data_IF_376300900821
#
_entry.id   IF_376300900821
#
_cell.length_a   1.000
_cell.length_b   1.000
_cell.length_c   1.000
_cell.angle_alpha   90.00
_cell.angle_beta   90.00
_cell.angle_gamma   90.00
#
_symmetry.space_group_name_H-M   'P 1'
#
loop_
_entity.id
_entity.type
_entity.pdbx_description
1 polymer ?
#
# COMPACT_ATOMS: atom_id res chain seq x y z
N UNK A 1 -57.09 42.39 13.02
CA UNK A 1 -55.55 41.90 11.86
C UNK A 1 -55.11 41.00 12.78
N UNK A 2 -54.98 39.66 12.27
CA UNK A 2 -55.04 37.78 12.55
C UNK A 2 -53.37 38.28 13.00
N UNK A 3 -53.50 36.95 14.40
CA UNK A 3 -52.47 36.79 14.79
C UNK A 3 -51.95 35.29 14.48
N UNK A 4 -50.35 35.19 13.69
CA UNK A 4 -49.92 34.64 13.83
C UNK A 4 -49.07 33.38 14.90
N UNK A 5 -49.46 32.28 14.30
CA UNK A 5 -49.01 31.33 15.59
C UNK A 5 -47.53 30.97 15.32
N UNK A 6 -46.70 30.63 16.36
CA UNK A 6 -45.36 30.47 16.54
C UNK A 6 -44.52 29.03 16.24
N UNK A 7 -45.74 28.07 15.68
CA UNK A 7 -45.43 27.16 15.88
C UNK A 7 -45.06 26.12 14.78
N UNK A 8 -44.36 26.94 13.37
CA UNK A 8 -43.88 26.55 12.37
C UNK A 8 -42.25 26.75 12.53
N UNK A 9 -41.58 27.16 13.35
CA UNK A 9 -40.36 27.25 13.32
C UNK A 9 -39.56 25.40 14.18
N UNK A 10 -40.24 24.97 14.68
CA UNK A 10 -39.86 23.83 15.65
C UNK A 10 -39.46 22.75 14.76
N UNK A 11 -39.60 22.33 13.43
CA UNK A 11 -39.73 21.26 12.72
C UNK A 11 -38.47 21.50 11.81
N UNK A 12 -37.34 21.69 12.10
CA UNK A 12 -36.14 21.54 11.25
C UNK A 12 -34.73 21.57 11.61
N UNK A 13 -35.02 20.86 12.76
CA UNK A 13 -33.80 20.37 13.22
C UNK A 13 -34.13 19.01 14.23
N UNK A 14 -33.48 17.63 13.12
CA UNK A 14 -33.19 16.52 13.33
C UNK A 14 -33.12 15.92 12.11
N UNK A 15 -32.19 15.83 11.51
CA UNK A 15 -31.65 14.82 10.09
C UNK A 15 -30.35 14.90 10.07
N UNK A 16 -29.95 14.16 11.77
CA UNK A 16 -28.57 13.56 11.47
C UNK A 16 -28.91 11.99 11.57
N UNK A 17 -28.59 11.49 10.64
CA UNK A 17 -28.42 10.05 10.06
C UNK A 17 -27.58 9.31 10.76
N UNK A 18 -28.02 8.59 11.15
CA UNK A 18 -27.13 7.75 11.81
C UNK A 18 -25.71 7.28 10.75
N UNK A 19 -24.59 8.04 11.54
CA UNK A 19 -23.27 7.56 10.84
C UNK A 19 -22.53 6.51 10.98
N UNK A 20 -23.07 5.46 10.05
CA UNK A 20 -22.23 4.46 10.47
C UNK A 20 -21.20 4.11 10.68
N UNK A 21 -20.54 3.45 11.85
CA UNK A 21 -19.02 3.19 12.31
C UNK A 21 -18.38 2.50 10.56
N UNK A 22 -17.73 3.44 10.56
CA UNK A 22 -16.83 3.30 9.41
C UNK A 22 -15.60 2.49 10.09
N UNK A 23 -15.34 1.52 9.93
CA UNK A 23 -14.64 0.76 11.05
C UNK A 23 -13.19 1.15 10.65
N UNK A 24 -11.97 1.98 11.63
CA UNK A 24 -11.13 2.23 10.69
C UNK A 24 -10.05 0.92 9.84
N UNK A 25 -9.65 1.03 9.09
CA UNK A 25 -8.94 0.10 8.34
C UNK A 25 -8.20 -0.84 9.03
N UNK A 26 -7.11 0.15 9.98
CA UNK A 26 -6.42 -0.48 11.09
C UNK A 26 -6.95 -1.70 11.70
N UNK A 27 -8.32 -1.97 11.44
CA UNK A 27 -8.56 -2.72 12.73
C UNK A 27 -8.54 -4.45 11.67
N UNK A 28 -8.50 -4.51 10.55
CA UNK A 28 -8.43 -5.68 9.73
C UNK A 28 -7.30 -6.29 9.19
N UNK A 29 -5.98 -5.79 9.71
CA UNK A 29 -4.84 -6.24 9.44
C UNK A 29 -3.58 -6.80 10.25
N UNK A 30 -3.93 -7.68 10.63
CA UNK A 30 -2.99 -8.09 12.17
C UNK A 30 -1.77 -8.02 11.34
N UNK A 31 -0.68 -8.12 12.40
CA UNK A 31 0.68 -8.69 11.62
C UNK A 31 0.48 -10.04 10.86
N UNK A 32 0.17 -10.91 11.75
CA UNK A 32 0.20 -11.90 11.09
C UNK A 32 -0.69 -12.77 10.00
N UNK A 33 -1.56 -11.63 9.27
CA UNK A 33 -2.05 -11.34 7.97
C UNK A 33 -1.20 -11.11 7.12
N UNK A 34 -0.89 -10.03 7.16
CA UNK A 34 0.10 -9.48 6.26
C UNK A 34 1.28 -10.46 5.97
N UNK A 35 2.03 -11.31 7.54
CA UNK A 35 2.87 -12.36 7.09
C UNK A 35 2.28 -12.86 5.60
N UNK A 36 1.37 -14.12 6.44
CA UNK A 36 0.16 -14.93 5.10
C UNK A 36 0.17 -14.14 3.87
N UNK A 37 -0.08 -12.86 3.45
CA UNK A 37 -0.35 -12.46 2.42
C UNK A 37 1.18 -11.58 1.91
N UNK A 38 2.40 -11.65 2.20
CA UNK A 38 3.71 -11.61 1.92
C UNK A 38 4.06 -12.97 1.15
N UNK A 39 3.72 -14.18 2.38
CA UNK A 39 4.18 -15.67 1.97
C UNK A 39 3.40 -15.87 0.14
N UNK A 40 2.15 -16.06 0.45
CA UNK A 40 1.00 -16.50 -0.49
C UNK A 40 1.88 -15.49 -1.56
N UNK A 41 2.19 -13.98 -1.66
CA UNK A 41 2.80 -13.36 -2.44
C UNK A 41 3.75 -14.09 -3.35
N UNK A 42 4.76 -14.35 -2.54
CA UNK A 42 6.63 -14.57 -3.10
C UNK A 42 5.94 -16.05 -3.40
N UNK A 43 4.83 -16.56 -2.94
CA UNK A 43 4.74 -17.88 -3.68
C UNK A 43 4.22 -18.49 -4.98
N UNK A 44 3.32 -17.21 -5.42
CA UNK A 44 2.99 -16.28 -6.58
C UNK A 44 3.94 -16.22 -7.71
N UNK A 45 4.86 -15.01 -6.65
CA UNK A 45 5.74 -14.54 -7.79
C UNK A 45 7.17 -15.84 -8.33
N UNK A 46 7.15 -16.40 -7.17
CA UNK A 46 7.62 -17.95 -7.52
C UNK A 46 6.86 -19.26 -8.69
N UNK A 47 6.00 -19.01 -8.77
CA UNK A 47 4.64 -19.84 -9.76
C UNK A 47 5.04 -18.75 -10.98
N UNK A 48 4.75 -17.83 -11.01
CA UNK A 48 4.54 -17.02 -12.56
C UNK A 48 6.03 -17.41 -13.02
N UNK A 49 7.15 -17.26 -12.11
CA UNK A 49 8.37 -17.24 -12.90
C UNK A 49 8.60 -18.70 -13.19
N UNK A 50 8.41 -19.76 -12.77
CA UNK A 50 8.90 -21.54 -12.72
C UNK A 50 7.75 -21.64 -13.79
N UNK A 51 6.87 -21.35 -13.96
CA UNK A 51 5.63 -21.81 -14.63
C UNK A 51 5.71 -21.61 -16.16
N UNK A 52 5.63 -22.52 -17.08
CA UNK A 52 4.92 -24.21 -17.15
C UNK A 52 6.49 -25.30 -16.49
N UNK A 53 6.31 -25.99 -15.93
CA UNK A 53 7.73 -26.95 -15.44
C UNK A 53 8.06 -27.41 -16.22
N UNK A 54 7.02 -28.17 -17.68
CA UNK A 54 7.57 -28.47 -18.93
C UNK A 54 8.49 -27.68 -20.01
N UNK A 55 9.03 -26.57 -19.98
CA UNK A 55 10.28 -25.57 -20.08
C UNK A 55 11.55 -25.89 -19.82
N UNK A 56 11.60 -26.92 -19.00
CA UNK A 56 12.82 -26.90 -18.41
C UNK A 56 13.19 -28.17 -18.85
N UNK A 57 14.69 -27.68 -19.53
CA UNK A 57 15.16 -29.02 -20.38
C UNK A 57 16.59 -29.33 -20.08
N UNK A 58 16.81 -29.33 -18.80
CA UNK A 58 18.10 -29.90 -18.39
C UNK A 58 19.43 -29.33 -18.65
N UNK A 59 19.30 -28.77 -20.02
CA UNK A 59 20.90 -27.86 -20.54
C UNK A 59 20.30 -26.65 -20.21
N UNK A 60 21.53 -25.68 -20.40
CA UNK A 60 21.77 -24.46 -20.19
C UNK A 60 21.88 -23.63 -21.42
N UNK A 61 21.11 -22.41 -21.29
CA UNK A 61 20.89 -21.49 -22.60
C UNK A 61 21.38 -20.32 -22.38
N UNK A 62 22.72 -20.27 -22.16
CA UNK A 62 23.46 -19.35 -21.89
C UNK A 62 23.40 -18.21 -23.16
N UNK A 63 23.19 -18.59 -23.87
CA UNK A 63 23.00 -17.80 -25.58
C UNK A 63 22.02 -16.90 -25.51
N UNK A 64 20.78 -17.18 -24.73
CA UNK A 64 19.28 -16.40 -25.20
C UNK A 64 19.70 -15.82 -23.86
N UNK A 65 20.43 -15.35 -22.62
CA UNK A 65 20.54 -13.79 -21.66
C UNK A 65 20.45 -12.45 -22.23
N UNK A 66 19.48 -12.24 -22.17
CA UNK A 66 19.41 -11.06 -22.33
C UNK A 66 20.58 -10.30 -21.32
N UNK A 67 21.28 -9.32 -21.90
CA UNK A 67 22.00 -8.26 -21.04
C UNK A 67 21.47 -6.96 -20.51
N UNK A 68 22.27 -6.07 -21.70
CA UNK A 68 21.60 -4.84 -22.09
C UNK A 68 21.30 -4.78 -23.25
N UNK A 69 20.11 -3.87 -23.77
CA UNK A 69 19.93 -3.87 -25.14
C UNK A 69 21.15 -3.02 -25.92
N UNK A 70 21.70 -3.08 -27.46
CA UNK A 70 22.03 -2.06 -28.22
C UNK A 70 21.30 -0.77 -28.34
N UNK A 71 22.07 0.06 -28.88
CA UNK A 71 21.86 1.33 -29.24
C UNK A 71 20.74 1.02 -30.48
N UNK A 72 20.99 0.81 -31.31
CA UNK A 72 20.32 -0.07 -32.60
C UNK A 72 19.02 -1.06 -32.31
N UNK A 73 19.30 -1.81 -31.33
CA UNK A 73 18.21 -2.21 -30.94
C UNK A 73 16.88 -1.34 -30.20
N UNK A 74 17.42 -0.46 -29.47
CA UNK A 74 16.70 0.79 -28.86
C UNK A 74 16.13 1.54 -29.33
N UNK A 75 16.44 1.65 -31.21
CA UNK A 75 16.06 2.19 -31.80
C UNK A 75 14.48 1.43 -32.64
N UNK A 76 14.43 0.44 -31.80
CA UNK A 76 12.91 0.06 -32.69
C UNK A 76 11.79 0.02 -31.82
N UNK A 77 10.76 0.47 -32.53
CA UNK A 77 9.52 1.01 -31.02
C UNK A 77 8.92 -0.16 -30.79
N UNK A 78 9.30 -1.49 -31.38
CA UNK A 78 8.77 -2.71 -30.98
C UNK A 78 9.21 -3.51 -29.62
N UNK A 79 10.84 -3.05 -29.68
CA UNK A 79 12.04 -3.69 -28.85
C UNK A 79 11.65 -2.61 -27.85
N UNK A 80 11.50 -1.47 -27.97
CA UNK A 80 11.00 -0.60 -26.58
C UNK A 80 9.64 -0.71 -25.72
N UNK A 81 8.46 -0.84 -26.77
CA UNK A 81 7.47 -1.58 -26.14
C UNK A 81 7.53 -2.72 -25.33
N UNK A 82 8.09 -3.88 -25.82
CA UNK A 82 8.40 -5.13 -25.14
C UNK A 82 9.26 -5.21 -23.91
N UNK A 83 10.23 -4.23 -23.99
CA UNK A 83 10.95 -3.90 -22.67
C UNK A 83 10.18 -2.92 -21.65
N UNK A 84 9.54 -2.11 -22.31
CA UNK A 84 8.66 -1.29 -21.07
C UNK A 84 6.93 -1.97 -20.78
N UNK A 85 6.87 -3.19 -21.38
CA UNK A 85 6.05 -4.22 -20.91
C UNK A 85 6.36 -4.93 -19.88
N UNK A 86 7.60 -5.89 -20.15
CA UNK A 86 8.62 -6.08 -19.25
C UNK A 86 8.36 -5.98 -17.74
N UNK A 87 9.15 -4.77 -17.75
CA UNK A 87 9.83 -3.51 -17.01
C UNK A 87 8.40 -3.40 -16.04
N UNK A 88 7.35 -2.93 -16.96
CA UNK A 88 5.84 -2.56 -16.42
C UNK A 88 5.34 -4.09 -15.50
N UNK A 89 5.29 -5.30 -15.99
CA UNK A 89 4.82 -6.38 -14.80
C UNK A 89 5.76 -6.60 -14.45
N UNK A 90 7.03 -6.58 -14.49
CA UNK A 90 8.16 -7.20 -13.26
C UNK A 90 8.20 -6.34 -12.14
N UNK A 91 8.12 -5.14 -12.54
CA UNK A 91 7.92 -3.85 -11.13
C UNK A 91 6.26 -4.12 -10.52
N UNK A 92 5.49 -4.31 -11.55
CA UNK A 92 4.10 -4.90 -10.50
C UNK A 92 3.91 -6.02 -9.83
N UNK A 93 4.76 -6.88 -10.08
CA UNK A 93 4.36 -7.98 -9.85
C UNK A 93 5.40 -8.24 -8.46
N UNK A 94 6.22 -7.46 -7.83
CA UNK A 94 7.10 -7.17 -7.33
C UNK A 94 7.06 -6.12 -6.03
N UNK A 95 6.40 -4.89 -6.02
CA UNK A 95 5.66 -4.23 -5.51
C UNK A 95 4.72 -4.51 -4.61
N UNK A 96 3.78 -5.35 -4.54
CA UNK A 96 3.34 -5.87 -3.37
C UNK A 96 4.12 -6.82 -2.40
N UNK A 97 5.29 -7.40 -2.90
CA UNK A 97 6.12 -8.12 -2.15
C UNK A 97 6.94 -6.98 -1.37
N UNK A 98 7.47 -6.19 -1.52
CA UNK A 98 7.90 -4.78 -1.06
C UNK A 98 6.77 -4.30 0.07
N UNK A 99 5.69 -3.98 -0.42
CA UNK A 99 4.86 -3.35 0.47
C UNK A 99 4.46 -4.26 1.95
N UNK A 100 4.00 -5.89 1.11
CA UNK A 100 3.42 -6.24 2.55
C UNK A 100 4.79 -7.16 2.98
N UNK A 101 6.26 -6.88 2.99
CA UNK A 101 6.89 -6.66 3.64
C UNK A 101 7.16 -5.56 4.62
N UNK A 102 6.92 -4.54 4.35
CA UNK A 102 7.04 -3.35 5.21
C UNK A 102 5.88 -3.08 5.99
N UNK A 103 4.69 -3.67 5.87
CA UNK A 103 3.57 -3.56 6.61
C UNK A 103 3.55 -4.27 7.83
N UNK A 104 4.57 -5.35 8.09
CA UNK A 104 4.52 -6.55 8.80
C UNK A 104 5.18 -5.73 10.24
N UNK A 105 6.35 -4.79 9.62
CA UNK A 105 6.24 -3.63 10.48
C UNK A 105 5.59 -2.38 11.10
N UNK A 106 3.96 -2.54 10.54
CA UNK A 106 2.97 -1.57 11.49
C UNK A 106 3.02 -1.84 12.76
N UNK A 107 3.20 -2.90 13.07
CA UNK A 107 2.58 -2.90 14.63
C UNK A 107 3.83 -3.64 15.42
N UNK A 108 5.21 -3.52 15.02
CA UNK A 108 6.76 -3.47 15.48
C UNK A 108 7.53 -3.10 15.21
N UNK A 109 8.85 -3.46 15.30
CA UNK A 109 10.00 -2.77 14.76
C UNK A 109 10.35 -2.32 13.55
N UNK A 110 10.93 -1.89 12.87
CA UNK A 110 10.85 -1.39 11.85
C UNK A 110 11.78 -2.66 10.65
N UNK A 111 11.20 -2.61 9.96
CA UNK A 111 11.85 -3.87 8.73
C UNK A 111 13.23 -2.68 8.52
N UNK A 112 14.45 -3.93 8.16
CA UNK A 112 15.24 -3.63 7.46
C UNK A 112 15.18 -3.51 5.68
N UNK A 113 15.28 -2.11 5.34
CA UNK A 113 15.46 -1.83 3.53
C UNK A 113 16.62 -3.13 3.14
N UNK A 114 17.65 -3.12 3.85
CA UNK A 114 18.60 -3.77 2.82
C UNK A 114 18.18 -5.65 2.91
N UNK A 115 17.80 -6.08 3.84
CA UNK A 115 17.10 -7.38 3.88
C UNK A 115 16.30 -7.40 2.85
N UNK A 116 15.24 -6.65 2.78
CA UNK A 116 14.12 -6.40 1.73
C UNK A 116 14.81 -6.78 0.34
N UNK A 117 15.70 -5.88 0.00
CA UNK A 117 16.15 -5.63 -1.10
C UNK A 117 17.16 -6.87 -1.65
N UNK A 118 18.13 -7.47 -0.67
CA UNK A 118 18.64 -8.47 -0.74
C UNK A 118 17.90 -9.89 -0.97
N UNK A 119 16.61 -10.04 -0.19
CA UNK A 119 15.58 -10.82 -0.31
C UNK A 119 14.83 -10.90 -2.05
N UNK A 120 14.53 -9.42 -2.35
CA UNK A 120 14.21 -9.38 -3.78
C UNK A 120 15.10 -9.77 -4.95
N UNK A 121 16.37 -9.38 -4.28
CA UNK A 121 17.35 -9.75 -4.92
C UNK A 121 17.55 -11.04 -5.30
N UNK A 122 18.10 -11.70 -4.37
CA UNK A 122 17.85 -13.28 -4.50
C UNK A 122 16.75 -14.13 -4.93
N UNK A 123 15.56 -13.40 -4.50
CA UNK A 123 14.47 -14.59 -5.19
C UNK A 123 14.46 -14.57 -7.28
N UNK A 124 14.42 -12.98 -7.30
CA UNK A 124 14.96 -12.40 -8.82
C UNK A 124 15.79 -13.55 -9.66
N UNK A 125 16.93 -13.31 -9.06
CA UNK A 125 18.51 -14.23 -9.50
C UNK A 125 17.75 -15.64 -9.56
N UNK A 126 17.34 -16.14 -8.66
CA UNK A 126 17.38 -17.58 -8.45
C UNK A 126 16.03 -18.03 -9.62
N UNK A 127 14.83 -17.06 -10.04
CA UNK A 127 14.32 -17.24 -10.66
C UNK A 127 14.80 -17.13 -12.63
N UNK A 128 15.27 -15.85 -12.56
CA UNK A 128 16.29 -15.89 -13.83
C UNK A 128 17.25 -16.95 -14.16
N UNK A 129 17.66 -17.53 -12.82
CA UNK A 129 18.46 -18.58 -12.83
C UNK A 129 18.02 -19.86 -13.29
N UNK A 130 16.92 -19.76 -13.00
CA UNK A 130 15.84 -21.16 -13.19
C UNK A 130 15.60 -21.14 -14.63
N UNK A 131 15.26 -19.89 -15.24
CA UNK A 131 15.06 -19.80 -16.65
C UNK A 131 16.17 -19.97 -17.60
N UNK A 132 17.13 -19.91 -17.65
CA UNK A 132 18.43 -20.64 -17.84
C UNK A 132 18.62 -21.71 -18.74
N UNK A 133 17.33 -22.44 -17.87
CA UNK A 133 17.44 -23.91 -17.94
C UNK A 133 15.95 -24.38 -18.71
N UNK A 134 15.40 -23.04 -19.14
CA UNK A 134 14.38 -23.14 -19.88
C UNK A 134 13.47 -22.72 -21.39
N UNK A 135 13.21 -23.32 -22.28
CA UNK A 135 12.97 -23.54 -23.79
C UNK A 135 12.34 -21.94 -23.94
N UNK A 136 11.14 -22.01 -23.47
CA UNK A 136 10.34 -20.77 -24.13
C UNK A 136 10.14 -19.40 -22.83
N UNK A 137 11.54 -19.20 -22.09
CA UNK A 137 11.61 -18.78 -20.53
C UNK A 137 12.88 -17.63 -21.27
N UNK A 138 12.99 -16.50 -21.46
CA UNK A 138 14.00 -15.81 -21.57
C UNK A 138 14.29 -14.94 -20.46
N UNK A 139 15.86 -15.47 -20.55
CA UNK A 139 16.66 -15.01 -18.92
C UNK A 139 16.94 -13.58 -19.56
N UNK A 140 16.60 -12.54 -18.37
CA UNK A 140 17.22 -10.72 -18.78
C UNK A 140 17.44 -10.42 -17.36
N UNK A 141 18.43 -9.72 -17.79
CA UNK A 141 19.17 -8.65 -16.28
C UNK A 141 18.29 -7.91 -15.95
N UNK A 142 17.52 -7.19 -16.91
CA UNK A 142 16.84 -6.07 -16.64
C UNK A 142 15.48 -6.29 -15.96
N UNK A 143 15.21 -7.41 -15.95
CA UNK A 143 13.96 -8.41 -15.21
C UNK A 143 14.70 -7.97 -13.55
N UNK A 144 15.33 -8.92 -13.42
CA UNK A 144 15.98 -8.62 -12.07
C UNK A 144 16.65 -7.05 -11.54
N UNK A 145 16.49 -6.17 -12.90
CA UNK A 145 16.57 -4.76 -11.64
C UNK A 145 15.19 -4.14 -12.08
N UNK A 146 14.38 -5.02 -12.43
CA UNK A 146 12.79 -4.05 -12.48
C UNK A 146 12.35 -4.86 -11.23
N UNK A 147 12.60 -6.15 -11.29
CA UNK A 147 11.81 -7.09 -9.76
C UNK A 147 12.51 -5.96 -8.52
N UNK A 148 13.75 -5.77 -8.46
CA UNK A 148 14.52 -5.13 -7.31
C UNK A 148 13.47 -3.82 -7.39
N UNK A 149 13.35 -3.24 -8.40
CA UNK A 149 13.22 -1.54 -8.49
C UNK A 149 11.48 -1.85 -8.02
N UNK A 150 10.56 -2.82 -8.54
CA UNK A 150 9.09 -3.04 -7.86
C UNK A 150 9.04 -3.24 -6.22
N UNK A 151 10.07 -3.90 -5.60
CA UNK A 151 10.03 -3.81 -4.31
C UNK A 151 10.43 -2.87 -3.60
N UNK A 152 11.74 -1.80 -4.10
CA UNK A 152 11.67 -0.90 -3.92
C UNK A 152 10.59 0.54 -3.93
N UNK A 153 10.14 0.24 -4.64
CA UNK A 153 8.67 1.22 -4.92
C UNK A 153 7.59 0.41 -3.79
N UNK A 154 7.47 -0.62 -3.95
CA UNK A 154 6.70 -1.33 -2.99
C UNK A 154 6.67 -0.63 -1.67
N UNK A 155 8.33 -0.94 -1.13
CA UNK A 155 8.56 -0.11 0.25
C UNK A 155 8.52 0.83 0.32
N UNK A 156 8.56 1.76 -0.57
CA UNK A 156 8.67 3.13 -0.57
C UNK A 156 7.45 3.65 0.09
N UNK A 157 6.39 3.03 -0.83
CA UNK A 157 5.18 3.17 -0.44
C UNK A 157 4.31 2.40 0.42
N UNK A 158 4.62 1.25 1.26
CA UNK A 158 4.85 1.07 2.87
C UNK A 158 4.93 1.66 3.74
N UNK A 159 6.44 2.27 3.43
CA UNK A 159 6.99 2.98 4.67
C UNK A 159 6.16 4.44 4.50
N UNK A 160 5.77 5.02 3.79
CA UNK A 160 4.74 6.24 3.70
C UNK A 160 3.29 6.12 4.48
N UNK A 161 2.68 5.00 4.12
CA UNK A 161 1.42 4.36 4.89
C UNK A 161 1.80 4.08 6.49
N UNK A 162 3.24 3.62 6.82
CA UNK A 162 2.84 3.37 7.90
C UNK A 162 3.33 4.68 8.88
N UNK A 163 4.31 5.61 8.17
CA UNK A 163 4.26 6.97 8.81
C UNK A 163 3.12 7.45 9.16
N UNK A 164 2.10 7.16 7.58
CA UNK A 164 0.63 7.92 8.30
C UNK A 164 0.16 7.25 9.32
N UNK A 165 0.04 6.30 9.60
CA UNK A 165 -0.65 5.52 10.34
C UNK A 165 -0.25 5.73 11.90
N UNK A 166 1.09 6.12 12.22
CA UNK A 166 1.77 6.28 13.03
C UNK A 166 1.91 8.11 13.69
N UNK A 167 1.15 8.89 12.50
CA UNK A 167 0.91 10.39 12.91
C UNK A 167 -0.69 10.16 13.40
N UNK A 168 -1.05 9.66 13.38
CA UNK A 168 -2.60 10.38 13.52
C UNK A 168 -3.26 10.13 14.87
N UNK A 169 -2.51 9.31 15.52
CA UNK A 169 -2.98 8.94 17.15
C UNK A 169 -2.79 10.18 17.84
N UNK A 170 -1.32 11.01 17.50
CA UNK A 170 -1.04 12.71 18.52
C UNK A 170 -1.85 13.46 17.80
N UNK A 171 -2.35 13.30 16.45
CA UNK A 171 -3.71 14.09 16.67
C UNK A 171 -5.10 13.87 16.93
N UNK A 172 -5.25 12.91 17.58
CA UNK A 172 -6.84 12.70 18.40
C UNK A 172 -6.73 13.04 19.85
N UNK A 173 -5.68 13.34 20.25
CA UNK A 173 -5.01 13.47 21.54
C UNK A 173 -5.11 15.35 21.51
N UNK A 174 -4.79 15.90 21.18
CA UNK A 174 -4.83 17.36 20.73
C UNK A 174 -5.90 18.04 20.56
N UNK A 175 -7.30 17.18 19.74
CA UNK A 175 -8.27 18.27 19.30
C UNK A 175 -9.50 17.49 20.22
N UNK A 176 -10.50 18.67 19.97
CA UNK A 176 -10.41 19.43 21.45
C UNK A 176 -11.34 19.59 22.67
N UNK A 177 -10.40 19.93 23.73
CA UNK A 177 -11.22 20.02 25.17
C UNK A 177 -11.24 21.37 25.34
N UNK A 178 -11.38 22.31 24.33
CA UNK A 178 -11.24 23.53 24.07
C UNK A 178 -12.81 24.35 24.06
N UNK A 179 -14.26 24.21 24.02
CA UNK A 179 -15.24 23.94 24.47
C UNK A 179 -16.17 23.97 25.53
N UNK A 180 -15.56 23.84 26.59
CA UNK A 180 -16.25 23.72 27.68
C UNK A 180 -16.35 24.92 29.00
N UNK A 181 -16.46 26.07 28.87
CA UNK A 181 -16.37 27.00 29.88
C UNK A 181 -16.99 28.56 29.45
N UNK A 182 -17.91 27.59 28.63
CA UNK A 182 -18.66 29.20 28.37
C UNK A 182 -20.68 28.74 27.89
N UNK A 183 -21.17 28.73 28.92
CA UNK A 183 -22.62 28.34 29.24
C UNK A 183 -22.75 29.38 30.15
N UNK A 184 -23.06 30.29 30.26
CA UNK A 184 -23.39 31.11 31.43
C UNK A 184 -24.80 30.87 31.76
N UNK A 185 -25.27 31.77 32.70
CA UNK A 185 -26.83 31.65 32.14
C UNK A 185 -26.67 33.41 33.54
N UNK A 186 -26.60 34.22 33.20
CA UNK A 186 -27.13 35.38 33.68
C UNK A 186 -28.80 35.35 33.73
N UNK A 187 -29.33 35.40 34.80
CA UNK A 187 -30.81 35.86 35.34
C UNK A 187 -31.12 35.52 36.23
N UNK A 188 -31.06 36.20 37.67
CA UNK A 188 -32.09 36.22 39.06
C UNK A 188 -32.71 37.65 38.86
N UNK A 189 -33.46 38.45 38.71
CA UNK A 189 -34.45 39.22 38.80
C UNK A 189 -34.95 39.86 39.89
N UNK A 190 -34.81 40.65 40.30
CA UNK A 190 -35.67 41.97 41.16
C UNK A 190 -36.93 41.32 42.54
N UNK A 191 -36.44 41.80 43.35
CA UNK A 191 -38.08 42.50 44.23
C UNK A 191 -38.13 41.87 45.68
N UNK A 192 -37.56 43.48 46.09
CA UNK A 192 -38.73 43.99 47.01
C UNK A 192 -38.55 44.98 47.96
N UNK A 193 -39.25 46.56 47.73
CA UNK A 193 -39.01 47.45 48.09
C UNK A 193 -39.49 47.38 49.76
N UNK A 194 -39.22 48.34 51.03
CA UNK A 194 -39.73 49.42 51.73
C UNK A 194 -41.28 48.62 52.29
N UNK A 195 -41.37 49.23 53.48
CA UNK A 195 -41.21 50.48 54.01
C UNK A 195 -39.91 50.56 55.32
#
# INVERSE_FOLDING_TARGET
MESLSPDLQQSRHDSSAPSLPVAPVSVILTSTRIGVLWGAWTLLIVMVGILPLHNFVGHSHWEFVRWIPTPDQLSSPQVLLDLAVDAVANIALFAPFGLFFTLRGLHGPAVSRRLLLLLAFALSLSIEYYQVYCHNRSTSLLDLVDNVLGAYVGMTLGEWYVRRERARPEQRIEAPTANRSDRSPAHAGNGRQNP
#
